data_IF_427704648002
#
_entry.id   IF_427704648002
#
_cell.length_a   1.000
_cell.length_b   1.000
_cell.length_c   1.000
_cell.angle_alpha   90.00
_cell.angle_beta   90.00
_cell.angle_gamma   90.00
#
_symmetry.space_group_name_H-M   'P 1'
#
loop_
_entity.id
_entity.type
_entity.pdbx_description
1 polymer ?
#
# COMPACT_ATOMS: atom_id res chain seq x y z
N UNK A 1 39.38 -3.58 71.69
CA UNK A 1 38.39 -3.60 70.86
C UNK A 1 39.11 -4.35 69.84
N UNK A 2 38.14 -5.34 69.99
CA UNK A 2 38.34 -6.66 69.07
C UNK A 2 37.33 -6.63 67.28
N UNK A 3 37.60 -6.12 66.58
CA UNK A 3 36.70 -6.17 65.07
C UNK A 3 36.74 -7.29 64.79
N UNK A 4 35.63 -8.00 64.43
CA UNK A 4 35.00 -8.99 63.95
C UNK A 4 34.71 -8.88 62.29
N UNK A 5 35.54 -9.15 61.37
CA UNK A 5 35.38 -8.88 59.84
C UNK A 5 34.76 -9.72 59.67
N UNK A 6 33.33 -9.64 59.24
CA UNK A 6 32.25 -10.55 58.65
C UNK A 6 33.17 -10.76 57.05
N UNK A 7 34.04 -11.91 56.56
CA UNK A 7 34.21 -12.40 55.32
C UNK A 7 32.82 -12.63 54.62
N UNK A 8 32.37 -12.14 54.33
CA UNK A 8 30.97 -12.19 53.52
C UNK A 8 31.71 -12.93 51.73
N UNK A 9 31.63 -13.90 51.94
CA UNK A 9 31.58 -15.34 50.75
C UNK A 9 30.90 -14.87 49.39
N UNK A 10 31.87 -14.43 48.73
CA UNK A 10 31.24 -14.26 47.01
C UNK A 10 30.76 -15.51 46.82
N UNK A 11 29.01 -16.00 46.66
CA UNK A 11 28.85 -16.69 46.08
C UNK A 11 29.10 -16.65 44.34
N UNK A 12 30.04 -17.59 43.70
CA UNK A 12 30.33 -17.14 42.43
C UNK A 12 29.18 -18.04 41.76
N UNK A 13 28.97 -17.87 40.84
CA UNK A 13 27.83 -18.04 39.84
C UNK A 13 28.35 -19.37 39.07
N UNK A 14 27.71 -20.73 39.07
CA UNK A 14 28.14 -21.84 38.43
C UNK A 14 28.08 -22.25 37.09
N UNK A 15 28.63 -22.68 36.39
CA UNK A 15 28.54 -22.73 35.29
C UNK A 15 27.18 -23.50 34.68
N UNK A 16 26.65 -24.37 35.80
CA UNK A 16 25.21 -24.75 35.54
C UNK A 16 24.43 -23.71 35.38
N UNK A 17 24.44 -22.78 36.07
CA UNK A 17 23.39 -21.59 36.40
C UNK A 17 23.38 -21.02 35.47
N UNK A 18 24.32 -20.56 34.67
CA UNK A 18 24.78 -19.85 33.16
C UNK A 18 24.26 -20.58 32.08
N UNK A 19 24.41 -21.96 32.23
CA UNK A 19 23.88 -22.85 31.03
C UNK A 19 22.63 -22.48 30.95
N UNK A 20 22.06 -23.08 31.81
CA UNK A 20 20.58 -23.46 32.10
C UNK A 20 19.35 -21.97 32.19
N UNK A 21 20.04 -21.02 32.25
CA UNK A 21 19.82 -19.02 31.81
C UNK A 21 19.80 -19.37 30.35
N UNK A 22 20.86 -19.11 30.12
CA UNK A 22 21.11 -18.85 28.43
C UNK A 22 19.47 -20.02 27.39
N UNK A 23 19.93 -21.58 27.81
CA UNK A 23 19.41 -22.40 27.82
C UNK A 23 17.45 -21.87 27.62
N UNK A 24 17.32 -21.29 28.74
CA UNK A 24 15.42 -21.07 28.56
C UNK A 24 15.46 -20.01 28.18
N UNK A 25 16.70 -18.69 27.66
CA UNK A 25 16.43 -17.40 27.16
C UNK A 25 16.41 -17.83 25.57
N UNK A 26 17.11 -18.78 25.30
CA UNK A 26 17.13 -19.34 23.98
C UNK A 26 15.85 -19.99 23.44
N UNK A 27 14.92 -20.84 24.07
CA UNK A 27 13.55 -21.00 23.87
C UNK A 27 12.98 -20.29 24.08
N UNK A 28 12.57 -19.11 24.93
CA UNK A 28 11.88 -17.95 24.88
C UNK A 28 11.67 -17.15 23.79
N UNK A 29 13.25 -16.82 23.35
CA UNK A 29 13.42 -15.90 22.15
C UNK A 29 13.15 -16.84 20.72
N UNK A 30 12.88 -18.20 20.89
CA UNK A 30 12.40 -18.71 19.56
C UNK A 30 11.02 -18.71 19.38
N UNK A 31 10.50 -19.20 20.50
CA UNK A 31 8.80 -18.81 20.32
C UNK A 31 8.89 -17.41 20.36
N UNK A 32 9.15 -16.23 21.00
CA UNK A 32 9.09 -14.80 20.74
C UNK A 32 8.94 -14.39 19.49
N UNK A 33 9.91 -14.98 18.13
CA UNK A 33 10.37 -14.62 16.70
C UNK A 33 9.51 -15.01 15.93
N UNK A 34 8.64 -16.70 15.89
CA UNK A 34 7.69 -16.67 15.40
C UNK A 34 6.62 -15.86 15.77
N UNK A 35 6.39 -15.64 16.92
CA UNK A 35 4.79 -14.65 17.37
C UNK A 35 5.03 -13.25 16.79
N UNK A 36 6.13 -12.65 16.61
CA UNK A 36 6.65 -10.98 16.60
C UNK A 36 6.39 -10.73 15.04
N UNK A 37 6.99 -12.14 14.13
CA UNK A 37 6.82 -12.02 12.29
C UNK A 37 5.42 -12.42 12.49
N UNK A 38 4.20 -12.99 12.76
CA UNK A 38 3.03 -13.07 12.56
C UNK A 38 2.62 -11.60 13.47
N UNK A 39 2.96 -10.94 13.98
CA UNK A 39 2.00 -9.64 14.90
C UNK A 39 2.52 -8.67 13.38
N UNK A 40 4.11 -8.74 13.17
CA UNK A 40 4.64 -7.65 12.16
C UNK A 40 3.66 -7.97 10.86
N UNK A 41 3.45 -8.92 10.52
CA UNK A 41 2.88 -9.07 9.22
C UNK A 41 1.39 -8.23 9.38
N UNK A 42 0.77 -8.54 10.51
CA UNK A 42 -0.75 -7.86 10.46
C UNK A 42 -0.76 -6.78 11.16
N UNK A 43 0.31 -6.23 11.66
CA UNK A 43 0.51 -4.80 11.61
C UNK A 43 0.59 -4.18 9.98
N UNK A 44 1.45 -4.45 9.25
CA UNK A 44 1.81 -4.27 7.96
C UNK A 44 0.48 -4.21 7.09
N UNK A 45 -0.61 -5.41 7.18
CA UNK A 45 -1.85 -5.40 6.94
C UNK A 45 -3.01 -4.36 6.95
N UNK A 46 -2.76 -4.62 8.60
CA UNK A 46 -3.39 -3.12 8.94
C UNK A 46 -3.03 -1.20 8.41
N UNK A 47 -2.04 -1.22 8.39
CA UNK A 47 -1.54 -0.11 7.82
C UNK A 47 -1.80 -0.06 6.31
N UNK A 48 -1.62 -0.92 5.55
CA UNK A 48 -2.46 -0.74 3.92
C UNK A 48 -3.69 -0.34 4.19
N UNK A 49 -4.63 -1.22 4.85
CA UNK A 49 -6.28 -0.82 5.21
C UNK A 49 -6.16 0.61 5.43
N UNK A 50 -5.15 1.31 6.52
CA UNK A 50 -4.91 2.40 7.47
C UNK A 50 -4.87 3.71 5.53
N UNK A 51 -4.12 3.40 5.23
CA UNK A 51 -3.38 3.90 4.34
C UNK A 51 -4.36 4.34 2.94
N UNK A 52 -5.22 3.01 2.68
CA UNK A 52 -6.15 2.61 1.47
C UNK A 52 -7.37 3.72 2.12
N UNK A 53 -7.84 4.40 3.51
CA UNK A 53 -8.88 4.54 3.71
C UNK A 53 -8.85 6.13 3.51
N UNK A 54 -7.34 6.62 3.83
CA UNK A 54 -6.54 7.63 3.87
C UNK A 54 -6.94 8.24 2.12
N UNK A 55 -6.72 7.55 1.47
CA UNK A 55 -6.00 7.85 -0.13
C UNK A 55 -8.02 7.51 -0.69
N UNK A 56 -8.77 6.80 0.14
CA UNK A 56 -10.20 6.80 -0.55
C UNK A 56 -11.03 8.31 -0.03
N UNK A 57 -11.09 8.21 1.21
CA UNK A 57 -10.98 10.06 1.35
C UNK A 57 -10.56 10.82 0.41
N UNK A 58 -9.12 11.12 0.35
CA UNK A 58 -8.99 11.98 -0.53
C UNK A 58 -9.34 12.26 -1.96
N UNK A 59 -9.19 10.84 -2.91
CA UNK A 59 -10.11 10.63 -4.13
C UNK A 59 -11.92 10.78 -3.88
N UNK A 60 -12.46 10.56 -2.85
CA UNK A 60 -13.72 11.52 -2.87
C UNK A 60 -13.79 12.87 -2.57
N UNK A 61 -13.04 13.24 -1.80
CA UNK A 61 -13.08 14.57 -1.75
C UNK A 61 -12.51 15.38 -3.16
N UNK A 62 -11.59 15.27 -3.75
CA UNK A 62 -11.44 15.36 -4.99
C UNK A 62 -12.41 15.53 -6.05
N UNK A 63 -12.90 14.02 -6.12
CA UNK A 63 -14.26 13.80 -7.25
C UNK A 63 -15.13 14.94 -6.85
N UNK A 64 -15.56 15.42 -5.53
CA UNK A 64 -16.79 16.19 -5.33
C UNK A 64 -15.97 17.68 -5.81
N UNK A 65 -15.13 17.97 -6.05
CA UNK A 65 -14.55 19.47 -6.91
C UNK A 65 -14.44 19.21 -8.48
N UNK A 66 -14.52 17.83 -8.69
CA UNK A 66 -14.15 17.63 -10.09
C UNK A 66 -15.15 16.70 -11.01
N UNK A 67 -16.49 17.60 -10.93
CA UNK A 67 -18.05 16.82 -11.32
C UNK A 67 -17.81 15.48 -11.00
N UNK A 68 -17.55 14.58 -10.02
CA UNK A 68 -17.80 13.46 -9.42
C UNK A 68 -16.99 12.31 -10.40
N UNK A 69 -15.80 13.05 -11.34
CA UNK A 69 -14.82 12.16 -11.72
C UNK A 69 -13.46 11.63 -10.47
N UNK A 70 -13.55 10.37 -10.69
CA UNK A 70 -12.51 9.83 -9.90
C UNK A 70 -11.09 10.13 -10.38
N UNK A 71 -9.93 10.52 -9.70
CA UNK A 71 -8.55 10.94 -9.96
C UNK A 71 -7.87 9.73 -11.05
N UNK A 72 -7.97 10.46 -12.43
CA UNK A 72 -7.59 9.47 -13.31
C UNK A 72 -5.85 8.98 -13.29
N UNK A 73 -5.32 7.97 -13.82
CA UNK A 73 -3.97 7.26 -13.78
C UNK A 73 -3.52 7.72 -14.64
N UNK A 74 -4.03 8.85 -15.67
CA UNK A 74 -3.01 9.75 -16.52
C UNK A 74 -4.41 10.75 -17.03
N UNK A 75 -3.95 12.03 -16.71
CA UNK A 75 -4.75 13.40 -16.89
C UNK A 75 -3.44 13.93 -17.95
N UNK A 76 -4.07 14.45 -19.05
CA UNK A 76 -3.47 15.67 -19.75
C UNK A 76 -4.47 16.45 -20.89
N UNK A 77 -3.85 17.22 -21.63
CA UNK A 77 -4.90 17.84 -22.02
C UNK A 77 -3.86 17.95 -23.11
N UNK A 78 -4.45 16.89 -24.62
CA UNK A 78 -3.88 16.97 -25.56
C UNK A 78 -2.91 18.20 -26.52
N UNK A 79 -3.70 19.80 -26.05
CA UNK A 79 -3.15 20.32 -26.67
C UNK A 79 -2.09 21.22 -25.81
N UNK A 80 -1.89 20.88 -24.59
CA UNK A 80 -0.52 20.93 -24.01
C UNK A 80 0.37 20.58 -23.59
N UNK A 81 1.16 20.07 -24.89
CA UNK A 81 1.96 19.15 -25.42
C UNK A 81 2.73 19.03 -24.19
N UNK A 82 2.71 17.80 -23.68
CA UNK A 82 3.54 17.21 -22.09
C UNK A 82 3.46 18.23 -20.73
N UNK A 83 2.89 19.61 -21.02
CA UNK A 83 3.06 19.92 -19.69
C UNK A 83 2.05 19.90 -18.60
N UNK A 84 0.91 18.99 -18.81
CA UNK A 84 0.03 19.14 -17.90
C UNK A 84 -0.20 17.26 -17.36
N UNK A 85 0.84 16.87 -17.38
CA UNK A 85 0.52 15.01 -16.95
C UNK A 85 0.64 14.95 -15.50
N UNK A 86 -0.59 14.60 -14.99
CA UNK A 86 -1.25 14.43 -13.41
C UNK A 86 -1.57 13.46 -13.53
N UNK A 87 -0.95 12.20 -12.87
CA UNK A 87 -1.16 11.02 -12.29
C UNK A 87 -2.71 11.00 -11.01
N UNK A 88 -2.92 9.90 -10.42
CA UNK A 88 -4.00 9.65 -9.57
C UNK A 88 -3.32 9.93 -8.33
N UNK A 89 -1.94 9.87 -8.30
CA UNK A 89 -1.10 10.28 -7.21
C UNK A 89 -0.79 11.53 -7.27
N UNK A 90 -0.75 12.41 -8.52
CA UNK A 90 -0.51 13.94 -8.03
C UNK A 90 -2.00 14.32 -7.80
N UNK A 91 -2.79 14.17 -8.81
CA UNK A 91 -4.20 14.65 -8.50
C UNK A 91 -5.00 14.30 -6.64
N UNK A 92 -4.44 13.85 -5.96
CA UNK A 92 -4.51 13.46 -4.86
C UNK A 92 -3.52 13.61 -3.31
N UNK A 93 -2.50 14.21 -4.09
CA UNK A 93 -1.20 14.61 -3.03
C UNK A 93 -1.72 15.72 -2.18
N UNK A 94 -2.00 16.84 -2.30
CA UNK A 94 -2.59 17.75 -1.73
C UNK A 94 -3.88 17.53 -0.91
N UNK A 95 -4.59 16.44 -1.36
CA UNK A 95 -5.50 16.47 -0.37
C UNK A 95 -5.34 15.06 0.71
N UNK A 96 -4.13 14.73 0.75
CA UNK A 96 -3.31 13.42 2.19
C UNK A 96 -1.96 14.68 2.31
N UNK A 97 -2.13 15.99 2.76
CA UNK A 97 -0.93 16.69 3.03
C UNK A 97 0.02 16.75 2.13
N UNK A 98 0.49 15.87 1.35
CA UNK A 98 1.52 14.91 0.57
C UNK A 98 2.29 15.89 -0.19
N UNK A 99 3.56 16.16 -0.04
CA UNK A 99 4.07 17.24 -1.71
C UNK A 99 4.28 15.93 -2.33
N UNK A 100 4.05 17.28 -3.76
CA UNK A 100 4.55 16.02 -5.09
C UNK A 100 5.63 17.33 -5.60
N UNK A 101 6.69 16.63 -6.46
CA UNK A 101 7.69 17.13 -6.50
C UNK A 101 8.51 16.71 -8.03
N UNK A 102 8.37 16.42 -8.92
CA UNK A 102 8.99 15.99 -9.59
C UNK A 102 8.19 15.79 -11.50
N UNK A 103 9.23 15.77 -12.55
CA UNK A 103 8.99 15.10 -14.06
C UNK A 103 8.54 13.79 -13.88
N UNK A 104 7.74 13.36 -14.84
CA UNK A 104 7.39 11.97 -15.06
C UNK A 104 8.51 10.40 -14.35
N UNK A 105 9.42 10.75 -14.41
CA UNK A 105 10.40 9.52 -13.84
C UNK A 105 10.96 9.75 -12.21
N UNK A 106 10.66 11.46 -11.74
CA UNK A 106 11.25 11.67 -10.10
C UNK A 106 10.49 12.33 -9.30
N UNK A 107 9.79 11.54 -8.74
CA UNK A 107 8.45 12.46 -8.13
C UNK A 107 8.61 12.18 -6.75
N UNK A 108 8.24 12.94 -5.87
CA UNK A 108 8.06 12.99 -4.05
C UNK A 108 6.71 12.47 -4.06
N UNK A 109 6.77 11.87 -3.35
CA UNK A 109 4.72 11.39 -2.98
C UNK A 109 5.21 10.47 -1.21
N UNK A 110 4.33 11.12 -0.40
CA UNK A 110 4.36 10.51 0.52
C UNK A 110 4.47 8.85 1.06
N UNK A 111 5.11 8.14 2.15
CA UNK A 111 4.91 7.02 2.11
C UNK A 111 3.38 6.54 2.37
N UNK A 112 2.44 7.50 2.35
CA UNK A 112 0.96 6.46 1.78
C UNK A 112 0.42 5.79 1.05
N UNK A 113 1.34 6.10 -0.58
CA UNK A 113 1.19 5.91 -1.67
C UNK A 113 2.01 4.22 -1.48
N UNK A 114 2.85 4.37 -0.94
CA UNK A 114 3.49 2.35 -0.51
C UNK A 114 2.33 1.68 0.58
N UNK A 115 1.91 0.44 -0.40
CA UNK A 115 1.33 -0.58 0.27
C UNK A 115 2.62 -0.66 1.37
N UNK A 116 2.33 -0.98 2.66
CA UNK A 116 3.30 -1.90 3.66
C UNK A 116 3.38 -3.05 3.36
N UNK A 117 2.50 -3.68 2.84
CA UNK A 117 2.85 -5.52 2.91
C UNK A 117 3.59 -5.66 1.39
N UNK A 118 3.94 -4.66 0.58
CA UNK A 118 4.78 -4.88 -0.83
C UNK A 118 6.19 -5.10 -0.18
N UNK A 119 6.47 -6.27 -1.05
CA UNK A 119 7.99 -6.93 -0.68
C UNK A 119 9.21 -5.65 -1.04
N UNK A 120 8.45 -4.99 -2.17
CA UNK A 120 10.38 -4.21 -2.23
C UNK A 120 9.69 -2.68 -1.85
N UNK A 121 8.84 -2.86 -0.89
CA UNK A 121 8.07 -1.54 -0.32
C UNK A 121 9.76 -1.64 0.94
N UNK A 122 10.75 -0.69 0.38
CA UNK A 122 11.90 -0.99 1.40
C UNK A 122 11.56 -0.62 3.19
N UNK A 123 12.05 -1.72 3.34
CA UNK A 123 12.06 -2.48 4.78
C UNK A 123 11.90 -0.73 5.97
N UNK A 124 10.40 -0.99 6.29
CA UNK A 124 10.51 0.33 7.51
C UNK A 124 11.79 0.51 8.80
N UNK A 125 12.36 1.35 8.61
CA UNK A 125 13.73 0.97 9.07
C UNK A 125 14.86 2.37 8.82
N UNK A 126 14.54 2.49 8.11
CA UNK A 126 15.73 3.33 7.38
C UNK A 126 15.72 4.80 7.71
N UNK A 127 16.26 5.54 8.90
CA UNK A 127 15.62 6.72 8.86
C UNK A 127 16.20 8.04 8.01
N UNK A 128 15.96 7.67 6.56
CA UNK A 128 16.34 8.30 5.45
C UNK A 128 15.26 8.87 5.18
N UNK A 129 14.47 10.66 5.26
CA UNK A 129 13.28 10.89 4.75
C UNK A 129 14.09 11.00 3.11
N UNK A 130 13.31 10.00 2.44
CA UNK A 130 14.18 10.26 0.88
C UNK A 130 12.94 10.23 -0.23
N UNK A 131 13.07 11.17 -1.42
CA UNK A 131 12.04 11.33 -2.25
C UNK A 131 11.66 10.02 -2.75
N UNK A 132 10.10 9.65 -3.13
CA UNK A 132 9.96 8.42 -3.71
C UNK A 132 10.42 8.22 -5.28
N UNK A 133 10.27 7.26 -5.59
CA UNK A 133 9.91 6.68 -7.03
C UNK A 133 9.04 6.41 -7.82
N UNK A 134 8.50 6.68 -8.55
CA UNK A 134 7.08 5.28 -9.28
C UNK A 134 7.45 4.32 -9.08
N UNK A 135 8.68 3.73 -9.34
CA UNK A 135 8.46 2.09 -9.12
C UNK A 135 8.38 1.85 -7.57
N UNK A 136 7.89 2.55 -6.52
CA UNK A 136 7.27 1.93 -5.34
C UNK A 136 6.04 2.49 -4.66
N UNK A 137 4.97 2.93 -5.44
CA UNK A 137 4.07 3.05 -5.60
C UNK A 137 3.49 1.77 -5.49
N UNK A 138 2.43 1.05 -4.49
CA UNK A 138 2.07 0.06 -4.26
C UNK A 138 0.63 -0.20 -4.29
N UNK A 139 -0.33 0.54 -4.76
CA UNK A 139 -1.46 0.28 -5.50
C UNK A 139 -1.85 0.91 -6.75
N UNK A 140 -2.42 0.40 -7.28
CA UNK A 140 -3.07 0.20 -8.99
C UNK A 140 -4.54 0.69 -9.13
N UNK A 141 -5.07 1.60 -10.18
CA UNK A 141 -6.05 1.89 -10.33
C UNK A 141 -7.22 0.81 -10.88
N UNK A 142 -8.22 1.13 -11.21
CA UNK A 142 -9.06 0.28 -11.73
C UNK A 142 -9.78 0.88 -12.83
N UNK A 143 -10.12 0.14 -13.90
CA UNK A 143 -10.71 1.15 -15.05
C UNK A 143 -12.27 -0.29 -15.63
N UNK A 144 -13.19 0.87 -15.71
CA UNK A 144 -14.34 -0.18 -16.66
C UNK A 144 -14.19 0.05 -18.33
N UNK A 145 -13.33 0.76 -18.45
CA UNK A 145 -13.30 0.65 -20.08
C UNK A 145 -13.60 2.02 -20.63
N UNK A 146 -14.15 2.55 -19.46
CA UNK A 146 -14.63 4.10 -20.30
C UNK A 146 -13.78 4.68 -20.03
N UNK A 147 -12.56 5.13 -21.20
CA UNK A 147 -11.68 5.60 -21.24
C UNK A 147 -11.72 6.09 -22.16
N UNK A 148 -11.58 7.78 -21.93
CA UNK A 148 -10.97 8.74 -23.12
C UNK A 148 -9.74 8.04 -23.69
N UNK A 149 -9.48 8.08 -25.16
CA UNK A 149 -8.04 7.89 -25.63
C UNK A 149 -7.48 9.73 -25.74
N UNK A 150 -6.46 10.03 -25.86
CA UNK A 150 -5.89 11.28 -26.02
C UNK A 150 -4.53 10.85 -26.34
N UNK A 151 -4.18 11.15 -27.54
CA UNK A 151 -2.97 10.04 -28.29
C UNK A 151 -3.12 9.08 -27.99
N UNK A 152 -2.09 8.33 -27.67
CA UNK A 152 -1.32 7.24 -27.30
C UNK A 152 -2.12 6.48 -25.64
N UNK A 153 -2.38 7.51 -24.92
CA UNK A 153 -2.61 7.23 -23.65
C UNK A 153 -4.17 6.84 -23.51
N UNK A 154 -4.64 6.29 -22.54
CA UNK A 154 -5.73 6.17 -21.82
C UNK A 154 -6.22 6.82 -20.61
N UNK A 155 -7.09 8.24 -20.63
CA UNK A 155 -7.87 8.54 -19.47
C UNK A 155 -8.94 8.12 -18.91
N UNK A 156 -8.77 7.80 -17.58
CA UNK A 156 -10.15 7.21 -16.97
C UNK A 156 -11.17 8.27 -16.60
N UNK A 157 -12.39 7.71 -16.91
CA UNK A 157 -13.49 8.65 -16.97
C UNK A 157 -14.63 7.95 -15.69
N UNK A 158 -13.91 7.36 -14.97
CA UNK A 158 -14.76 7.04 -13.81
C UNK A 158 -15.74 7.62 -13.20
N UNK A 159 -16.66 7.69 -13.08
CA UNK A 159 -17.85 8.51 -11.90
C UNK A 159 -18.15 8.10 -10.75
N UNK A 160 -18.12 8.85 -9.44
CA UNK A 160 -18.73 8.01 -8.28
C UNK A 160 -19.88 7.75 -8.17
N UNK A 161 -20.94 8.19 -9.47
CA UNK A 161 -22.54 7.67 -9.25
C UNK A 161 -22.93 6.67 -10.20
N UNK A 162 -21.92 5.98 -11.07
CA UNK A 162 -21.83 4.25 -11.73
C UNK A 162 -22.37 3.83 -11.15
N UNK A 163 -23.83 2.91 -12.17
CA UNK A 163 -24.34 2.17 -11.55
C UNK A 163 -24.13 0.56 -10.66
N UNK A 164 -22.76 0.50 -10.34
CA UNK A 164 -22.81 -0.47 -9.13
C UNK A 164 -21.22 -0.20 -8.33
N UNK A 165 -20.90 1.05 -7.50
CA UNK A 165 -19.71 1.42 -7.21
C UNK A 165 -18.70 0.39 -7.51
N UNK A 166 -18.42 1.13 -8.70
CA UNK A 166 -17.11 -0.08 -9.37
C UNK A 166 -15.90 0.13 -8.20
N UNK A 167 -14.86 -0.70 -8.70
CA UNK A 167 -13.77 -0.63 -8.00
C UNK A 167 -12.82 0.41 -8.71
N UNK A 168 -12.25 1.34 -7.27
CA UNK A 168 -11.36 2.79 -8.05
C UNK A 168 -9.90 2.05 -7.34
N UNK A 169 -9.48 1.49 -6.88
CA UNK A 169 -8.19 1.69 -5.94
C UNK A 169 -7.98 -0.40 -5.31
N UNK A 170 -6.77 -0.84 -5.56
CA UNK A 170 -6.02 -1.52 -4.87
C UNK A 170 -4.40 -2.10 -4.94
N UNK A 171 -4.38 -2.58 -3.51
CA UNK A 171 -3.13 -2.95 -3.63
C UNK A 171 -2.57 -4.20 -4.74
N UNK A 172 -1.45 -3.63 -5.44
CA UNK A 172 -0.83 -3.85 -6.32
C UNK A 172 0.67 -4.41 -6.08
N UNK A 173 1.49 -5.30 -7.31
CA UNK A 173 3.19 -5.79 -6.75
C UNK A 173 4.06 -3.76 -7.01
N UNK A 174 4.89 -3.83 -6.33
CA UNK A 174 5.18 -2.57 -6.60
C UNK A 174 6.68 -2.63 -8.39
N UNK A 175 6.25 -1.33 -8.44
CA UNK A 175 6.94 -0.95 -9.94
C UNK A 175 6.07 -1.27 -10.98
N UNK A 176 4.76 -1.44 -10.66
CA UNK A 176 3.50 -1.48 -11.47
C UNK A 176 2.76 -0.05 -11.55
N UNK A 177 3.04 0.87 -10.93
CA UNK A 177 2.13 1.57 -10.34
C UNK A 177 2.11 2.82 -11.29
N UNK A 178 3.15 3.63 -11.83
CA UNK A 178 3.11 4.76 -12.20
C UNK A 178 4.31 4.74 -13.91
N UNK A 179 4.72 4.09 -14.26
CA UNK A 179 5.24 3.44 -15.32
C UNK A 179 5.23 2.95 -16.34
N UNK A 180 3.94 2.31 -16.19
CA UNK A 180 3.11 1.33 -17.62
C UNK A 180 2.28 1.76 -17.84
N UNK A 181 0.81 2.23 -18.16
CA UNK A 181 -0.14 2.36 -18.86
C UNK A 181 -0.93 1.54 -18.42
N UNK A 182 -1.71 1.40 -16.39
CA UNK A 182 -1.84 0.46 -16.13
C UNK A 182 -2.75 0.90 -14.98
N UNK A 183 -4.10 0.43 -15.17
CA UNK A 183 -5.30 0.36 -14.09
C UNK A 183 -6.21 -1.68 -14.67
N UNK A 184 -6.62 -2.11 -13.72
CA UNK A 184 -7.09 -2.98 -14.02
C UNK A 184 -8.33 -2.75 -14.99
N UNK A 185 -8.16 -2.89 -15.97
CA UNK A 185 -8.95 -2.72 -17.21
C UNK A 185 -9.33 -4.48 -17.84
N UNK A 186 -8.61 -5.41 -17.72
CA UNK A 186 -8.91 -6.66 -18.22
C UNK A 186 -8.40 -7.77 -16.94
N UNK A 187 -9.22 -9.16 -17.18
CA UNK A 187 -8.83 -9.93 -16.58
C UNK A 187 -7.42 -10.51 -16.18
N UNK A 188 -6.82 -10.39 -17.17
CA UNK A 188 -5.03 -10.54 -17.46
C UNK A 188 -3.90 -9.94 -16.88
N UNK A 189 -4.85 -8.28 -17.10
CA UNK A 189 -3.70 -7.51 -15.83
C UNK A 189 -4.40 -7.96 -14.48
N UNK A 190 -5.40 -8.20 -13.75
CA UNK A 190 -5.88 -8.57 -12.35
C UNK A 190 -5.37 -9.81 -12.16
N UNK A 191 -4.95 -10.89 -12.90
CA UNK A 191 -4.58 -12.08 -12.76
C UNK A 191 -2.95 -11.49 -12.30
N UNK A 192 -2.49 -11.07 -12.90
CA UNK A 192 -0.55 -10.62 -12.82
C UNK A 192 -0.42 -9.68 -12.00
N UNK A 193 -1.47 -8.93 -11.74
CA UNK A 193 -0.44 -7.92 -10.44
C UNK A 193 -2.01 -7.82 -9.88
N UNK A 194 -2.62 -8.01 -9.37
CA UNK A 194 -3.63 -7.48 -8.49
C UNK A 194 -3.76 -9.31 -7.33
N UNK A 195 -4.02 -10.14 -8.37
CA UNK A 195 -4.17 -11.44 -7.57
C UNK A 195 -2.67 -11.87 -6.71
N UNK A 196 -1.32 -11.58 -7.77
CA UNK A 196 -0.51 -11.81 -7.07
C UNK A 196 -0.14 -10.86 -5.88
N UNK A 197 -0.62 -9.80 -5.64
CA UNK A 197 -0.44 -8.78 -4.74
C UNK A 197 -1.24 -9.64 -3.33
N UNK A 198 -2.45 -10.29 -4.03
CA UNK A 198 -3.15 -10.99 -2.68
C UNK A 198 -3.17 -11.55 -1.80
N UNK A 199 -2.14 -12.49 -2.04
CA UNK A 199 -1.06 -13.69 -1.57
C UNK A 199 -0.72 -13.16 -0.77
N UNK A 200 -0.32 -11.58 -0.48
CA UNK A 200 0.20 -10.70 0.57
C UNK A 200 -0.47 -10.96 1.71
N UNK A 201 -1.89 -10.81 1.74
CA UNK A 201 -3.01 -10.37 2.28
C UNK A 201 -3.55 -11.60 3.37
N UNK A 202 -3.59 -12.09 4.57
CA UNK A 202 -3.91 -13.52 4.90
C UNK A 202 -5.61 -13.18 5.29
N UNK A 203 -6.08 -11.57 6.03
CA UNK A 203 -6.97 -11.56 6.08
C UNK A 203 -8.09 -11.10 5.28
N UNK A 204 -7.66 -11.21 4.07
CA UNK A 204 -8.10 -10.71 2.72
C UNK A 204 -7.76 -9.35 2.32
N UNK A 205 -7.76 -9.22 0.74
CA UNK A 205 -6.49 -7.52 0.48
C UNK A 205 -8.22 -6.65 0.48
N UNK A 206 -7.98 -5.60 0.94
CA UNK A 206 -8.83 -4.04 0.22
C UNK A 206 -8.70 -4.03 -1.02
N UNK A 207 -9.99 -3.93 -1.03
CA UNK A 207 -10.36 -3.23 -2.48
C UNK A 207 -11.63 -1.67 -2.26
N UNK A 208 -10.33 -0.50 -2.71
CA UNK A 208 -11.73 0.27 -2.53
C UNK A 208 -12.42 0.71 -3.54
N UNK A 209 -13.73 1.06 -3.75
CA UNK A 209 -14.73 1.26 -4.26
C UNK A 209 -14.86 3.09 -4.51
N UNK A 210 -15.54 3.37 -5.88
CA UNK A 210 -15.50 4.81 -6.07
C UNK A 210 -16.63 5.78 -5.19
N UNK A 211 -17.23 4.95 -4.22
CA UNK A 211 -18.01 5.57 -3.25
C UNK A 211 -17.45 5.74 -1.62
N UNK A 212 -15.76 5.67 -1.88
CA UNK A 212 -15.13 5.76 -0.62
C UNK A 212 -15.27 4.08 0.35
N UNK A 213 -16.03 3.52 -0.53
CA UNK A 213 -16.33 2.33 0.95
C UNK A 213 -15.00 1.18 0.57
N UNK A 214 -14.23 0.53 1.29
CA UNK A 214 -13.45 -0.51 1.61
C UNK A 214 -14.08 -1.70 1.59
N UNK A 215 -13.68 -2.69 1.16
CA UNK A 215 -14.06 -4.30 1.38
C UNK A 215 -12.73 -5.37 1.26
N UNK A 216 -13.34 -5.74 2.16
CA UNK A 216 -11.74 -7.18 2.03
C UNK A 216 -12.16 -8.41 1.65
N UNK A 217 -11.56 -8.44 0.48
CA UNK A 217 -11.63 -9.57 -0.20
C UNK A 217 -10.57 -11.26 0.00
N UNK A 218 -10.92 -12.45 0.33
CA UNK A 218 -10.26 -13.75 0.81
C UNK A 218 -9.95 -13.97 -0.45
N UNK A 219 -10.84 -14.29 -0.86
CA UNK A 219 -10.78 -14.89 -2.52
C UNK A 219 -11.21 -14.64 -3.84
N UNK A 220 -10.50 -13.26 -4.10
CA UNK A 220 -9.94 -11.97 -5.30
C UNK A 220 -10.65 -12.84 -6.47
N UNK A 221 -11.55 -12.95 -7.20
CA UNK A 221 -11.98 -13.35 -8.64
C UNK A 221 -12.54 -11.87 -8.91
N UNK A 222 -12.17 -11.78 -10.39
CA UNK A 222 -12.09 -10.86 -11.30
C UNK A 222 -13.38 -10.72 -11.52
N UNK A 223 -14.65 -11.39 -11.83
CA UNK A 223 -15.62 -11.67 -11.86
C UNK A 223 -16.89 -10.96 -10.92
N UNK A 224 -16.35 -11.26 -9.57
CA UNK A 224 -16.78 -10.96 -8.15
C UNK A 224 -17.24 -9.60 -7.82
N UNK A 225 -15.56 -9.13 -8.51
CA UNK A 225 -15.47 -7.62 -8.08
C UNK A 225 -16.19 -6.18 -8.91
N UNK A 226 -16.18 -7.00 -10.37
CA UNK A 226 -16.59 -6.28 -11.58
C UNK A 226 -17.99 -5.41 -11.13
N UNK A 227 -18.60 -4.14 -11.40
CA UNK A 227 -20.17 -3.98 -11.57
C UNK A 227 -20.49 -5.32 -12.68
N UNK A 228 -21.68 -6.00 -12.81
CA UNK A 228 -22.21 -6.70 -13.62
C UNK A 228 -22.49 -5.29 -14.88
N UNK A 229 -21.93 -6.34 -16.20
CA UNK A 229 -21.73 -5.27 -17.40
C UNK A 229 -23.56 -5.27 -17.58
N UNK A 230 -23.90 -4.07 -18.01
CA UNK A 230 -25.26 -4.18 -18.42
C UNK A 230 -25.08 -4.62 -19.84
N UNK A 231 -25.99 -5.37 -20.17
CA UNK A 231 -25.92 -5.62 -21.88
C UNK A 231 -26.93 -4.77 -23.01
#
# INVERSE_FOLDING_TARGET
MHNIHYCRRAQGFTLVELLVTIAIIAVLAALSMSVYNKMSSKGREVGSVSNMKQLSLAAVSYATEHSEFMPATYWGDPEDGNAGKQSWVQAIAPYVYSTYEGTDNEGKSDGIFRDPTSPEGRQYGSSEFRPHRWSEIGYMTWSNGTDRKVGSHRIMLTRTNDVSRQPWLSPTLTGAGVGASGSVYNEGVFNSRILLASERYRNGMPVCFCNGSIRLFKNLEYAKIQPPRER
#
